data_IF_501567317814
#
_entry.id   IF_501567317814
#
_cell.length_a   1.000
_cell.length_b   1.000
_cell.length_c   1.000
_cell.angle_alpha   90.00
_cell.angle_beta   90.00
_cell.angle_gamma   90.00
#
_symmetry.space_group_name_H-M   'P 1'
#
loop_
_entity.id
_entity.type
_entity.pdbx_description
1 polymer ?
#
# COMPACT_ATOMS: atom_id res chain seq x y z
N UNK A 1 -2.53 32.69 -55.20
CA UNK A 1 -2.19 33.91 -54.14
C UNK A 1 -3.69 32.85 -53.20
N UNK A 2 -3.91 33.59 -51.68
CA UNK A 2 -4.74 32.54 -51.07
C UNK A 2 -4.15 31.24 -50.42
N UNK A 3 -3.37 30.95 -49.24
CA UNK A 3 -3.62 32.00 -48.02
C UNK A 3 -4.01 31.30 -46.91
N UNK A 4 -2.75 30.57 -46.13
CA UNK A 4 -2.74 30.14 -44.77
C UNK A 4 -3.96 30.50 -43.49
N UNK A 5 -4.86 29.63 -43.71
CA UNK A 5 -5.21 29.80 -42.07
C UNK A 5 -5.54 29.16 -41.41
N UNK A 6 -5.40 28.21 -41.38
CA UNK A 6 -5.56 26.42 -40.10
C UNK A 6 -4.02 26.25 -39.80
N UNK A 7 -3.71 27.46 -38.86
CA UNK A 7 -2.68 27.42 -37.27
C UNK A 7 -2.71 28.14 -36.69
N UNK A 8 -3.95 27.83 -35.42
CA UNK A 8 -3.54 28.16 -34.19
C UNK A 8 -4.86 27.56 -33.39
N UNK A 9 -5.12 26.40 -33.23
CA UNK A 9 -6.37 25.88 -32.27
C UNK A 9 -5.87 24.88 -31.39
N UNK A 10 -4.31 24.01 -31.59
CA UNK A 10 -4.14 23.14 -30.95
C UNK A 10 -2.93 23.59 -29.65
N UNK A 11 -3.20 24.30 -29.04
CA UNK A 11 -1.71 24.89 -28.13
C UNK A 11 -2.01 25.28 -26.53
N UNK A 12 -3.65 25.11 -26.13
CA UNK A 12 -4.44 25.74 -25.11
C UNK A 12 -5.24 24.35 -24.17
N UNK A 13 -4.99 23.49 -24.89
CA UNK A 13 -5.52 22.31 -23.76
C UNK A 13 -4.69 21.19 -23.53
N UNK A 14 -3.84 21.35 -23.44
CA UNK A 14 -2.38 20.20 -22.70
C UNK A 14 -2.00 21.04 -22.13
N UNK A 15 -1.97 22.55 -21.28
CA UNK A 15 -1.86 22.91 -20.00
C UNK A 15 -2.73 22.98 -19.05
N UNK A 16 -3.88 22.76 -19.06
CA UNK A 16 -5.02 22.65 -18.13
C UNK A 16 -5.26 21.43 -17.05
N UNK A 17 -4.82 20.35 -17.92
CA UNK A 17 -4.30 19.28 -17.29
C UNK A 17 -3.39 18.58 -16.54
N UNK A 18 -2.37 19.14 -16.55
CA UNK A 18 -1.21 19.16 -15.71
C UNK A 18 -1.58 20.29 -14.13
N UNK A 19 -2.38 20.87 -14.20
CA UNK A 19 -2.52 22.11 -13.10
C UNK A 19 -3.69 21.23 -12.13
N UNK A 20 -4.29 20.04 -12.60
CA UNK A 20 -5.33 19.55 -11.97
C UNK A 20 -5.64 18.26 -10.78
N UNK A 21 -4.04 17.71 -11.37
CA UNK A 21 -3.83 16.23 -10.82
C UNK A 21 -2.69 16.31 -10.01
N UNK A 22 -2.03 17.41 -9.74
CA UNK A 22 -0.49 17.78 -8.90
C UNK A 22 -1.08 18.05 -7.19
N UNK A 23 -2.40 18.16 -6.98
CA UNK A 23 -2.75 17.89 -5.34
C UNK A 23 -2.53 17.08 -4.80
N UNK A 24 -1.17 16.65 -4.53
CA UNK A 24 -0.63 15.74 -3.51
C UNK A 24 -1.73 16.79 -2.47
N UNK A 25 -2.27 16.11 -1.64
CA UNK A 25 -2.38 16.48 -0.74
C UNK A 25 -1.51 16.57 0.57
N UNK A 26 -0.12 17.80 0.56
CA UNK A 26 0.16 18.05 1.74
C UNK A 26 -1.14 17.99 2.88
N UNK A 27 -0.36 17.07 4.07
CA UNK A 27 -0.84 17.71 4.99
C UNK A 27 -0.61 19.15 5.25
N UNK A 28 -1.14 19.93 4.50
CA UNK A 28 -1.68 21.37 4.17
C UNK A 28 -2.43 22.01 5.25
N UNK A 29 -1.90 22.14 6.20
CA UNK A 29 -2.69 22.14 7.85
C UNK A 29 -2.51 24.01 7.60
N UNK A 30 -3.56 24.58 6.71
CA UNK A 30 -3.85 25.84 6.09
C UNK A 30 -4.50 26.80 7.07
N UNK A 31 -3.80 26.72 8.47
CA UNK A 31 -3.99 27.99 9.03
C UNK A 31 -3.03 29.26 8.54
N UNK A 32 -2.69 30.07 8.37
CA UNK A 32 -2.38 31.30 7.82
C UNK A 32 -1.36 31.71 9.62
N UNK A 33 -1.42 31.42 9.96
CA UNK A 33 -1.17 31.71 11.78
C UNK A 33 -0.62 30.72 12.63
N UNK A 34 -0.99 29.30 12.05
CA UNK A 34 0.08 28.10 12.72
C UNK A 34 0.81 27.64 11.71
N UNK A 35 2.19 27.09 11.89
CA UNK A 35 2.46 26.14 11.63
C UNK A 35 3.26 24.82 11.86
N UNK A 36 2.73 24.29 11.48
CA UNK A 36 3.12 22.72 11.47
C UNK A 36 4.46 22.02 11.44
N UNK A 37 5.58 22.17 12.56
CA UNK A 37 7.38 21.52 12.48
C UNK A 37 6.62 20.65 12.93
N UNK A 38 6.75 19.36 11.89
CA UNK A 38 7.64 18.22 12.30
C UNK A 38 9.09 18.10 12.82
N UNK A 39 9.24 17.45 14.00
CA UNK A 39 10.44 17.95 14.28
C UNK A 39 11.50 16.94 13.88
N UNK A 40 11.28 15.96 12.70
CA UNK A 40 12.39 14.78 12.35
C UNK A 40 13.21 15.58 11.68
N UNK A 41 14.57 14.62 11.56
CA UNK A 41 15.95 15.17 10.56
C UNK A 41 15.01 15.23 9.41
N UNK A 42 15.50 16.79 8.36
CA UNK A 42 14.38 16.49 6.90
C UNK A 42 15.27 15.56 6.37
N UNK A 43 15.78 14.58 6.24
CA UNK A 43 16.07 13.45 5.78
C UNK A 43 15.32 11.91 6.20
N UNK A 44 14.52 12.28 7.65
CA UNK A 44 14.10 10.81 8.02
C UNK A 44 12.46 11.28 6.92
N UNK A 45 12.18 10.36 6.10
CA UNK A 45 10.91 9.93 5.56
C UNK A 45 9.53 9.67 6.36
N UNK A 46 10.19 9.64 7.74
CA UNK A 46 8.90 10.24 8.85
C UNK A 46 8.34 11.60 9.07
N UNK A 47 9.09 12.72 8.95
CA UNK A 47 8.35 13.90 8.61
C UNK A 47 7.13 14.36 8.56
N UNK A 48 6.76 13.54 7.50
CA UNK A 48 5.24 13.95 6.53
C UNK A 48 4.07 12.78 6.93
N UNK A 49 4.71 12.52 7.71
CA UNK A 49 3.97 10.98 7.97
C UNK A 49 3.03 10.87 9.06
N UNK A 50 1.69 10.43 9.91
CA UNK A 50 1.15 9.76 10.78
C UNK A 50 1.53 8.58 11.26
N UNK A 51 3.13 8.35 11.79
CA UNK A 51 3.19 7.02 12.25
C UNK A 51 3.18 6.96 13.49
N UNK A 52 2.40 6.18 14.07
CA UNK A 52 1.88 5.56 15.28
C UNK A 52 3.08 4.40 16.03
N UNK A 53 4.37 4.39 16.48
CA UNK A 53 4.62 3.25 17.06
C UNK A 53 5.14 3.24 18.39
N UNK A 54 5.60 2.49 19.62
CA UNK A 54 5.65 2.51 20.60
C UNK A 54 7.04 3.21 20.68
N UNK A 55 6.50 4.33 22.17
CA UNK A 55 7.50 4.79 22.46
C UNK A 55 9.16 4.14 22.85
N UNK A 56 10.31 4.58 22.32
CA UNK A 56 11.26 3.62 22.94
C UNK A 56 11.64 2.32 21.72
N UNK A 57 10.72 2.77 21.05
CA UNK A 57 11.69 1.46 19.76
C UNK A 57 11.59 2.02 18.79
N UNK A 58 12.58 1.59 17.65
CA UNK A 58 13.21 1.89 16.13
C UNK A 58 12.82 0.15 15.60
N UNK A 59 12.24 0.73 14.22
CA UNK A 59 11.79 -0.15 13.28
C UNK A 59 12.02 0.33 12.09
N UNK A 60 12.17 -1.05 11.36
CA UNK A 60 12.81 -0.79 9.68
C UNK A 60 12.21 0.24 8.98
N UNK A 61 12.71 0.96 8.10
CA UNK A 61 11.79 0.81 6.54
C UNK A 61 12.33 0.89 5.63
N UNK A 62 11.91 0.96 4.45
CA UNK A 62 12.27 0.87 3.02
C UNK A 62 11.98 -0.73 1.73
N UNK A 63 11.38 -0.81 0.60
CA UNK A 63 11.47 -1.58 -0.08
C UNK A 63 11.63 -1.21 -1.48
N UNK A 64 12.46 -1.13 -1.96
CA UNK A 64 12.80 -1.61 -3.31
C UNK A 64 14.12 -1.91 -3.22
N UNK A 65 14.30 -3.74 -2.95
CA UNK A 65 15.23 -4.18 -3.10
C UNK A 65 17.02 -4.15 -3.46
N UNK A 66 17.14 -2.86 -3.08
CA UNK A 66 18.54 -2.77 -3.00
C UNK A 66 18.93 -1.05 -1.79
N UNK A 67 17.86 -1.41 -1.34
CA UNK A 67 17.70 0.13 -0.78
C UNK A 67 18.12 -0.54 0.55
N UNK A 68 19.28 0.30 0.92
CA UNK A 68 19.45 0.24 3.06
C UNK A 68 18.10 0.51 3.91
N UNK A 69 18.21 -0.89 4.79
CA UNK A 69 16.67 -0.21 5.21
C UNK A 69 17.27 0.75 6.79
N UNK A 70 16.68 1.99 6.43
CA UNK A 70 16.63 2.62 7.42
C UNK A 70 15.77 2.66 8.39
N UNK A 71 16.43 2.88 10.02
CA UNK A 71 15.32 3.18 10.67
C UNK A 71 14.55 4.05 10.99
N UNK A 72 12.86 3.84 10.95
CA UNK A 72 12.36 4.57 11.53
C UNK A 72 12.50 4.88 13.47
N UNK A 73 12.68 6.61 13.24
CA UNK A 73 13.06 6.65 14.47
C UNK A 73 12.10 7.03 15.58
N UNK A 74 12.60 7.29 16.71
CA UNK A 74 11.30 7.27 17.46
C UNK A 74 9.88 8.41 17.19
N UNK A 75 8.85 7.68 17.37
CA UNK A 75 7.95 8.84 16.96
C UNK A 75 8.46 10.14 17.31
N UNK A 76 8.19 10.53 15.91
CA UNK A 76 8.35 12.30 15.83
C UNK A 76 7.27 13.13 16.34
N UNK A 77 7.21 14.10 17.51
CA UNK A 77 6.20 14.96 18.03
C UNK A 77 5.63 15.84 16.78
N UNK A 78 4.25 15.94 16.71
CA UNK A 78 4.22 17.47 16.17
C UNK A 78 4.31 18.66 16.87
N UNK A 79 5.37 19.82 16.23
CA UNK A 79 5.25 21.47 16.42
C UNK A 79 4.29 22.04 16.32
N UNK A 80 3.64 22.59 16.63
CA UNK A 80 2.41 23.48 16.18
C UNK A 80 2.84 24.72 16.94
N UNK A 81 3.40 25.72 15.80
CA UNK A 81 3.74 26.79 16.41
C UNK A 81 2.84 28.05 16.09
N UNK A 82 2.32 28.82 16.40
CA UNK A 82 1.57 30.39 16.41
C UNK A 82 2.62 31.18 15.90
N UNK A 83 2.33 31.21 14.78
CA UNK A 83 3.68 32.29 13.73
C UNK A 83 3.15 34.06 14.18
N UNK A 84 1.99 34.53 14.33
CA UNK A 84 1.99 35.64 14.68
C UNK A 84 2.37 35.37 16.38
N UNK A 85 3.80 36.48 16.18
CA UNK A 85 3.51 36.75 17.82
C UNK A 85 2.89 37.44 18.75
N UNK A 86 1.65 36.65 19.73
CA UNK A 86 0.55 37.55 20.87
C UNK A 86 1.11 38.60 21.23
N UNK A 87 0.89 39.60 21.63
CA UNK A 87 1.42 41.26 22.23
C UNK A 87 1.66 40.38 23.53
N UNK A 88 2.26 41.25 24.80
CA UNK A 88 2.79 40.90 26.34
C UNK A 88 1.50 40.96 27.29
N UNK A 89 0.29 41.67 26.09
CA UNK A 89 -0.68 41.82 27.37
C UNK A 89 -1.82 40.48 26.73
N UNK A 90 -1.88 39.93 25.89
CA UNK A 90 -2.55 38.95 25.58
C UNK A 90 -2.01 37.18 26.10
N UNK A 91 -3.28 36.52 26.42
CA UNK A 91 -2.85 35.37 27.10
C UNK A 91 -3.19 34.15 25.90
N UNK A 92 -3.07 33.20 25.94
CA UNK A 92 -2.96 31.81 24.77
C UNK A 92 -3.72 31.09 26.21
N UNK A 93 -4.65 30.22 25.19
CA UNK A 93 -4.94 28.52 25.33
C UNK A 93 -4.96 27.78 24.55
N UNK A 94 -4.11 26.89 24.42
CA UNK A 94 -4.01 25.68 23.38
C UNK A 94 -5.06 24.69 23.80
N UNK A 95 -5.71 23.66 22.46
CA UNK A 95 -6.87 22.93 22.85
C UNK A 95 -6.31 21.76 21.54
N UNK A 96 -6.67 20.53 22.38
CA UNK A 96 -6.45 19.76 21.29
C UNK A 96 -7.81 19.12 21.08
N UNK A 97 -8.35 18.37 19.89
CA UNK A 97 -9.52 17.74 20.03
C UNK A 97 -9.43 16.48 19.06
N UNK A 98 -9.14 15.26 19.63
CA UNK A 98 -9.11 14.05 18.96
C UNK A 98 -10.57 13.94 18.08
N UNK A 99 -10.17 13.69 16.40
CA UNK A 99 -11.92 13.95 16.00
C UNK A 99 -12.22 12.56 16.02
N UNK A 100 -11.87 11.39 16.24
CA UNK A 100 -12.78 10.39 16.65
C UNK A 100 -12.43 10.07 18.19
N UNK A 101 -14.04 9.58 18.65
CA UNK A 101 -13.72 8.38 19.84
C UNK A 101 -13.05 7.14 20.15
N UNK A 102 -12.92 6.42 19.27
CA UNK A 102 -11.91 5.13 19.15
C UNK A 102 -10.93 4.97 19.22
N UNK A 103 -10.34 6.39 18.88
CA UNK A 103 -8.53 6.52 18.36
C UNK A 103 -7.86 7.03 19.78
N UNK A 104 -6.89 6.57 19.87
CA UNK A 104 -6.22 7.24 20.89
C UNK A 104 -6.12 8.28 21.77
N UNK A 105 -5.83 8.94 22.89
CA UNK A 105 -5.10 9.93 23.76
C UNK A 105 -4.04 10.40 22.60
N UNK A 106 -3.60 11.66 23.44
CA UNK A 106 -2.39 12.51 22.90
C UNK A 106 -1.59 12.40 24.43
N UNK A 107 0.06 12.33 23.34
CA UNK A 107 0.71 12.56 24.85
C UNK A 107 1.46 13.81 24.64
N UNK A 108 1.08 14.92 25.53
CA UNK A 108 1.80 16.31 25.73
C UNK A 108 3.47 15.99 25.63
N UNK A 109 4.19 17.03 25.21
CA UNK A 109 4.71 17.07 25.65
C UNK A 109 6.12 18.50 25.59
N UNK A 110 4.58 19.45 25.58
CA UNK A 110 5.38 20.56 26.38
C UNK A 110 5.06 20.81 27.57
N UNK A 111 5.75 22.20 28.10
CA UNK A 111 5.71 22.07 29.98
C UNK A 111 4.57 22.63 30.34
N UNK A 112 3.19 22.97 29.81
CA UNK A 112 2.26 23.61 30.27
C UNK A 112 1.36 23.01 30.77
N UNK A 113 0.63 22.88 31.51
CA UNK A 113 -0.41 22.11 32.37
C UNK A 113 -1.71 22.39 31.46
N UNK A 114 -2.57 21.26 31.86
CA UNK A 114 -3.82 21.51 30.77
C UNK A 114 -5.14 20.02 31.47
N UNK A 115 -6.07 20.42 31.22
CA UNK A 115 -7.05 19.02 31.43
C UNK A 115 -7.82 18.30 30.44
N UNK A 116 -7.89 17.31 30.75
CA UNK A 116 -8.39 16.45 29.25
C UNK A 116 -9.55 15.80 30.02
N UNK A 117 -10.89 15.57 28.95
CA UNK A 117 -11.88 14.84 28.83
C UNK A 117 -12.73 14.74 27.73
N UNK A 118 -13.01 13.13 28.26
CA UNK A 118 -13.50 12.50 27.32
C UNK A 118 -15.02 13.16 26.78
N UNK A 119 -14.96 13.09 25.67
CA UNK A 119 -16.70 13.77 25.50
C UNK A 119 -17.07 12.84 23.97
N UNK A 120 -18.58 12.76 24.24
CA UNK A 120 -19.17 12.31 23.04
C UNK A 120 -18.97 12.46 21.77
N UNK A 121 -17.42 13.73 21.64
CA UNK A 121 -17.41 13.78 20.10
C UNK A 121 -15.55 13.85 20.03
N UNK A 122 -14.89 12.84 20.85
CA UNK A 122 -13.64 12.51 21.77
C UNK A 122 -13.08 12.49 22.34
N UNK A 123 -11.29 12.33 22.44
CA UNK A 123 -10.90 13.17 23.77
C UNK A 123 -10.80 14.58 23.50
N UNK A 124 -10.84 16.00 24.55
CA UNK A 124 -10.67 16.83 24.32
C UNK A 124 -9.17 17.26 25.47
N UNK A 125 -8.21 18.11 25.18
CA UNK A 125 -7.46 18.81 25.93
C UNK A 125 -7.04 20.00 26.03
N UNK A 126 -7.54 20.72 27.10
CA UNK A 126 -7.18 22.23 27.14
C UNK A 126 -5.71 22.60 27.80
N UNK A 127 -5.41 23.73 27.55
CA UNK A 127 -4.05 24.07 28.47
C UNK A 127 -5.05 24.73 29.47
N UNK A 128 -4.14 25.04 30.75
CA UNK A 128 -4.06 26.58 31.09
C UNK A 128 -4.26 27.75 30.24
N UNK A 129 -4.35 29.27 30.61
CA UNK A 129 -3.83 30.10 30.42
C UNK A 129 -2.84 30.73 30.11
N UNK A 130 -1.91 30.78 29.16
CA UNK A 130 -0.48 30.97 29.34
C UNK A 130 -0.77 32.70 28.76
N UNK A 131 0.47 33.21 30.02
CA UNK A 131 0.09 34.40 29.75
C UNK A 131 2.14 34.86 29.32
N UNK A 132 2.48 35.82 29.24
CA UNK A 132 3.78 36.26 28.73
C UNK A 132 4.99 35.62 29.47
N UNK A 133 4.57 34.97 30.56
CA UNK A 133 5.62 34.78 31.84
C UNK A 133 6.12 33.22 31.43
N UNK A 134 5.23 32.64 30.74
CA UNK A 134 5.63 31.05 30.31
C UNK A 134 6.42 31.00 28.84
N UNK A 135 7.21 30.32 29.19
CA UNK A 135 8.18 30.29 27.96
C UNK A 135 7.67 29.32 27.14
N UNK A 136 8.10 29.58 25.93
CA UNK A 136 7.44 28.65 24.74
C UNK A 136 5.70 28.78 24.59
N UNK A 137 4.88 29.58 25.38
CA UNK A 137 3.58 29.76 25.56
C UNK A 137 3.23 29.28 23.90
N UNK A 138 3.90 29.97 23.15
CA UNK A 138 3.78 29.97 21.48
C UNK A 138 3.40 28.86 20.73
N UNK A 139 4.35 27.06 21.51
CA UNK A 139 4.88 26.92 21.12
C UNK A 139 3.62 25.21 21.36
N UNK A 140 3.26 24.59 20.99
CA UNK A 140 2.22 23.11 21.53
C UNK A 140 3.17 21.90 20.78
N UNK A 141 3.61 21.32 21.62
CA UNK A 141 4.59 19.73 21.56
C UNK A 141 3.86 18.81 21.83
N UNK A 142 2.92 17.76 20.63
CA UNK A 142 2.45 16.32 21.10
C UNK A 142 2.76 15.39 20.37
N UNK A 143 2.52 14.14 20.58
CA UNK A 143 2.09 12.89 19.30
C UNK A 143 1.27 12.39 20.00
N UNK A 144 0.48 11.31 19.20
CA UNK A 144 -0.38 10.42 19.46
C UNK A 144 0.02 9.91 20.21
N UNK A 145 -0.88 9.41 21.30
CA UNK A 145 -0.36 7.75 22.02
C UNK A 145 -0.38 6.88 21.23
N UNK A 146 0.64 5.69 21.92
CA UNK A 146 0.90 4.31 20.92
C UNK A 146 -0.89 3.83 21.24
N UNK A 147 -1.86 3.44 20.51
CA UNK A 147 -3.41 2.77 20.63
C UNK A 147 -2.41 1.00 20.76
N UNK A 148 -3.28 0.95 21.58
CA UNK A 148 -4.01 -0.52 22.22
C UNK A 148 -4.01 -1.60 20.52
N UNK A 149 -2.90 -1.38 19.69
CA UNK A 149 -3.30 -2.71 18.17
C UNK A 149 -3.37 -3.61 19.13
N UNK A 150 -4.53 -4.58 18.63
CA UNK A 150 -4.59 -6.00 19.14
C UNK A 150 -4.34 -6.85 18.06
N UNK A 151 -2.60 -7.28 17.80
CA UNK A 151 -2.31 -8.18 16.75
C UNK A 151 -2.98 -9.79 17.03
N UNK A 152 -3.52 -9.90 18.29
CA UNK A 152 -3.88 -11.21 18.85
C UNK A 152 -5.41 -11.33 18.12
N UNK A 153 -6.01 -10.47 17.69
CA UNK A 153 -7.23 -10.35 16.69
C UNK A 153 -7.19 -10.88 15.81
N UNK A 154 -5.89 -10.82 14.97
CA UNK A 154 -5.20 -10.77 13.78
C UNK A 154 -5.29 -12.70 13.78
N UNK A 155 -5.66 -13.57 14.93
CA UNK A 155 -4.78 -14.49 14.67
C UNK A 155 -5.64 -15.92 14.70
N UNK A 156 -7.04 -15.36 14.03
CA UNK A 156 -7.82 -16.14 14.06
C UNK A 156 -9.45 -15.88 14.22
N UNK A 157 -9.54 -14.84 12.86
CA UNK A 157 -10.29 -14.84 12.55
C UNK A 157 -11.93 -15.43 12.18
N UNK A 158 -13.15 -15.20 13.31
CA UNK A 158 -14.17 -15.54 12.10
C UNK A 158 -14.57 -14.61 11.12
N UNK A 159 -15.21 -15.28 9.60
CA UNK A 159 -14.88 -14.62 8.46
C UNK A 159 -16.57 -13.69 9.37
N UNK A 160 -16.61 -12.50 8.37
CA UNK A 160 -18.06 -12.02 7.95
C UNK A 160 -19.42 -12.56 8.64
N UNK A 161 -19.38 -13.95 8.25
CA UNK A 161 -20.38 -15.26 8.97
C UNK A 161 -19.91 -16.04 9.92
N UNK A 162 -19.43 -15.62 10.83
CA UNK A 162 -18.91 -15.74 12.33
C UNK A 162 -18.28 -17.40 12.16
N UNK A 163 -17.64 -18.02 11.12
CA UNK A 163 -17.20 -19.44 10.61
C UNK A 163 -15.79 -18.83 10.72
N UNK A 164 -15.33 -19.68 11.89
CA UNK A 164 -13.77 -19.70 12.19
C UNK A 164 -12.79 -20.21 11.37
N UNK A 165 -12.31 -19.18 10.27
CA UNK A 165 -11.35 -19.85 9.12
C UNK A 165 -10.24 -20.44 9.33
N UNK A 166 -9.59 -21.45 8.19
CA UNK A 166 -8.44 -22.02 8.22
C UNK A 166 -7.02 -21.53 7.99
N UNK A 167 -7.46 -20.03 7.82
CA UNK A 167 -6.40 -19.03 7.72
C UNK A 167 -6.79 -17.83 8.38
N UNK A 168 -6.05 -16.59 8.88
CA UNK A 168 -5.94 -15.22 9.15
C UNK A 168 -6.99 -14.86 9.88
N UNK A 169 -6.84 -13.30 9.91
CA UNK A 169 -7.76 -13.04 11.03
C UNK A 169 -7.69 -11.34 10.71
N UNK A 170 -6.94 -10.88 9.75
CA UNK A 170 -6.77 -9.49 9.00
C UNK A 170 -8.16 -9.31 8.47
N UNK A 171 -8.13 -7.91 7.58
CA UNK A 171 -9.23 -7.60 6.93
C UNK A 171 -9.27 -6.87 5.96
N UNK A 172 -10.10 -6.68 4.79
CA UNK A 172 -10.41 -6.24 3.61
C UNK A 172 -10.73 -4.97 3.63
N UNK A 173 -11.58 -4.00 4.50
CA UNK A 173 -11.67 -3.25 5.17
C UNK A 173 -10.52 -1.86 5.65
N UNK A 174 -10.80 -1.02 5.27
CA UNK A 174 -10.11 0.48 5.77
C UNK A 174 -10.79 1.49 6.82
N UNK A 175 -9.72 2.11 7.80
CA UNK A 175 -10.60 2.56 8.72
C UNK A 175 -11.06 1.66 9.94
N UNK A 176 -10.70 0.73 10.27
CA UNK A 176 -11.49 -0.08 11.48
C UNK A 176 -11.05 -0.13 12.67
N UNK A 177 -12.08 0.24 13.82
CA UNK A 177 -11.22 0.43 15.04
C UNK A 177 -10.56 -0.49 15.47
N UNK A 178 -10.78 -1.71 15.03
CA UNK A 178 -9.63 -3.19 15.79
C UNK A 178 -8.59 -3.13 15.44
N UNK A 179 -8.36 -2.67 13.77
CA UNK A 179 -7.40 -3.32 13.02
C UNK A 179 -6.49 -2.00 12.69
N UNK A 180 -6.58 -1.16 11.46
CA UNK A 180 -6.40 -0.07 11.23
C UNK A 180 -7.09 1.37 11.17
N UNK A 181 -7.06 2.26 12.16
CA UNK A 181 -7.83 3.09 12.20
C UNK A 181 -7.50 4.73 11.71
N UNK A 182 -7.92 5.79 11.13
CA UNK A 182 -7.62 6.62 10.68
C UNK A 182 -7.71 7.57 12.20
N UNK A 183 -6.31 8.53 12.14
CA UNK A 183 -5.91 9.11 13.22
C UNK A 183 -6.40 10.71 12.63
N UNK A 184 -7.04 11.42 13.15
CA UNK A 184 -6.66 12.84 13.24
C UNK A 184 -7.31 13.82 14.42
N UNK A 185 -6.57 15.14 14.07
CA UNK A 185 -6.57 15.87 15.20
C UNK A 185 -7.06 17.62 14.60
N UNK A 186 -7.81 17.97 15.55
CA UNK A 186 -8.12 19.37 15.60
C UNK A 186 -7.38 20.65 16.73
N UNK A 187 -5.95 21.34 16.25
CA UNK A 187 -5.10 21.98 16.97
C UNK A 187 -6.14 23.35 17.11
N UNK A 188 -6.19 23.70 18.04
CA UNK A 188 -7.06 25.28 18.20
C UNK A 188 -6.02 25.81 19.22
N UNK A 189 -5.59 27.17 19.15
CA UNK A 189 -5.09 28.28 19.66
C UNK A 189 -6.13 29.64 19.84
N UNK A 190 -7.02 29.73 21.51
CA UNK A 190 -7.29 30.94 21.69
C UNK A 190 -6.58 32.28 21.77
N UNK A 191 -6.62 33.14 21.18
CA UNK A 191 -5.68 34.83 22.14
C UNK A 191 -6.55 35.06 22.62
N UNK A 192 -6.19 35.43 23.95
CA UNK A 192 -7.45 36.23 25.21
C UNK A 192 -6.91 37.34 25.14
N UNK A 193 -7.53 38.81 24.97
CA UNK A 193 -6.96 39.82 26.14
C UNK A 193 -8.57 40.37 27.16
N UNK A 194 -7.57 40.31 28.23
CA UNK A 194 -8.60 41.41 29.81
C UNK A 194 -10.09 39.64 29.34
N UNK A 195 -9.41 38.55 29.24
CA UNK A 195 -10.19 37.62 29.91
C UNK A 195 -11.52 37.65 28.10
N UNK A 196 -11.59 38.43 27.47
CA UNK A 196 -12.12 38.50 26.14
C UNK A 196 -11.34 37.68 25.50
N UNK A 197 -12.18 36.87 24.29
CA UNK A 197 -11.55 36.11 23.07
C UNK A 197 -11.33 36.83 22.18
N UNK A 198 -9.76 37.39 21.71
CA UNK A 198 -10.08 38.42 20.46
C UNK A 198 -9.44 37.55 19.37
N UNK A 199 -9.16 36.25 19.23
CA UNK A 199 -8.51 35.61 18.38
C UNK A 199 -8.53 33.99 18.37
N UNK A 200 -9.27 33.43 17.10
CA UNK A 200 -9.11 32.00 17.28
C UNK A 200 -8.80 31.58 15.92
N UNK A 201 -7.06 30.40 16.25
CA UNK A 201 -6.87 29.83 14.93
C UNK A 201 -7.04 28.68 14.97
N UNK A 202 -7.38 27.50 14.30
CA UNK A 202 -7.43 26.22 14.12
C UNK A 202 -6.48 25.79 12.89
N UNK A 203 -5.84 24.47 13.13
CA UNK A 203 -5.34 23.44 12.47
C UNK A 203 -5.62 22.26 12.21
N UNK A 204 -6.06 21.38 11.24
CA UNK A 204 -6.73 20.04 11.53
C UNK A 204 -5.39 19.32 10.78
N UNK A 205 -4.84 18.33 11.58
CA UNK A 205 -3.89 17.23 11.44
C UNK A 205 -4.72 15.45 10.98
N UNK A 206 -4.47 14.90 9.92
CA UNK A 206 -5.40 13.76 9.34
C UNK A 206 -3.82 13.17 9.25
N UNK A 207 -4.06 11.50 9.85
CA UNK A 207 -3.96 10.98 8.45
C UNK A 207 -4.21 10.85 7.13
N UNK A 208 -3.49 10.22 6.26
CA UNK A 208 -3.99 10.51 4.73
C UNK A 208 -3.68 8.45 4.64
N UNK A 209 -4.34 8.34 3.01
CA UNK A 209 -4.44 6.72 3.00
C UNK A 209 -2.86 6.05 2.90
N UNK A 210 -2.02 7.07 2.54
CA UNK A 210 -0.47 6.51 2.39
C UNK A 210 0.11 6.39 3.83
N UNK A 211 -0.59 6.89 4.76
CA UNK A 211 0.10 7.18 6.44
C UNK A 211 -0.58 5.92 6.89
N UNK A 212 -1.74 5.81 6.14
CA UNK A 212 -2.53 4.47 6.91
C UNK A 212 -2.20 3.19 6.72
N UNK A 213 -1.77 2.57 5.04
CA UNK A 213 -0.97 1.80 4.58
C UNK A 213 -0.27 1.44 5.48
N UNK A 214 1.09 2.83 5.65
CA UNK A 214 2.39 2.52 6.22
C UNK A 214 2.07 2.28 7.61
N UNK A 215 0.69 2.68 8.58
CA UNK A 215 0.58 2.45 9.63
C UNK A 215 0.15 0.38 9.87
N UNK A 216 -0.55 0.30 9.05
CA UNK A 216 -0.47 -1.70 8.34
C UNK A 216 0.77 -1.97 8.59
N UNK A 217 1.62 -1.58 8.00
CA UNK A 217 3.02 -2.22 7.94
C UNK A 217 3.93 -2.41 9.07
N UNK A 218 3.33 -1.22 9.90
CA UNK A 218 3.77 -0.68 11.66
C UNK A 218 3.54 -2.04 12.36
N UNK A 219 1.56 -2.28 12.15
CA UNK A 219 1.17 -2.77 13.26
C UNK A 219 1.47 -4.05 12.77
N UNK A 220 1.34 -4.83 11.66
CA UNK A 220 2.42 -5.91 11.27
C UNK A 220 3.88 -6.06 11.43
N UNK A 221 4.60 -5.05 12.07
CA UNK A 221 5.65 -5.47 11.72
C UNK A 221 6.34 -6.50 12.18
N UNK A 222 6.16 -7.12 13.70
CA UNK A 222 6.56 -8.39 14.31
C UNK A 222 5.67 -9.38 13.97
N UNK A 223 5.62 -10.03 13.04
CA UNK A 223 4.34 -10.93 12.28
C UNK A 223 5.20 -12.58 12.91
N UNK A 224 4.22 -13.24 13.49
CA UNK A 224 4.26 -14.58 14.11
C UNK A 224 4.42 -15.42 12.91
N UNK A 225 5.58 -15.57 12.38
CA UNK A 225 4.94 -17.22 11.58
C UNK A 225 4.29 -18.25 11.68
N UNK A 226 3.32 -18.63 10.45
CA UNK A 226 2.33 -19.51 11.09
C UNK A 226 3.47 -21.09 10.37
N UNK A 227 3.93 -21.43 11.56
CA UNK A 227 4.72 -22.69 11.02
C UNK A 227 6.11 -23.11 11.60
N UNK A 228 6.54 -23.88 11.31
CA UNK A 228 8.18 -24.15 12.09
C UNK A 228 9.73 -22.88 11.27
N UNK A 229 9.62 -21.90 12.31
CA UNK A 229 10.48 -21.29 11.97
C UNK A 229 10.73 -19.60 12.28
N UNK A 230 11.75 -18.84 12.68
CA UNK A 230 11.67 -17.93 13.60
C UNK A 230 10.61 -16.66 12.74
N UNK A 231 9.97 -15.96 13.45
CA UNK A 231 9.14 -14.79 13.50
C UNK A 231 9.48 -13.75 12.40
N UNK A 232 9.06 -13.39 10.96
CA UNK A 232 10.40 -12.19 10.35
C UNK A 232 9.52 -10.86 10.51
N UNK A 233 10.31 -9.91 10.63
CA UNK A 233 9.63 -8.70 10.60
C UNK A 233 9.36 -8.02 9.03
N UNK A 234 8.38 -7.11 8.52
CA UNK A 234 7.95 -7.06 7.73
C UNK A 234 8.81 -5.51 7.05
N UNK A 235 9.50 -4.96 6.21
CA UNK A 235 10.19 -3.79 6.25
C UNK A 235 8.78 -2.74 6.20
N UNK A 236 8.77 -1.69 6.65
CA UNK A 236 7.84 -0.62 6.04
C UNK A 236 8.12 0.44 5.49
N UNK A 237 7.34 0.46 4.03
CA UNK A 237 7.32 0.69 3.08
C UNK A 237 7.66 2.55 3.39
N UNK A 238 8.48 3.10 2.65
CA UNK A 238 8.33 4.84 1.97
C UNK A 238 7.27 5.38 2.06
N UNK A 239 7.08 6.53 2.00
CA UNK A 239 5.77 7.03 1.66
C UNK A 239 5.63 7.83 0.21
N UNK A 240 6.52 7.63 -0.72
CA UNK A 240 7.13 7.90 -1.42
C UNK A 240 7.10 6.52 -2.66
N UNK A 241 7.58 5.83 -1.85
CA UNK A 241 7.30 3.80 -2.50
C UNK A 241 5.86 3.54 -2.41
N UNK A 242 5.39 4.17 -1.83
CA UNK A 242 3.53 3.94 -2.49
C UNK A 242 2.60 5.09 -3.32
N UNK A 243 2.52 4.50 -3.72
CA UNK A 243 1.68 5.39 -5.19
C UNK A 243 0.36 4.55 -5.59
N UNK A 244 -0.50 5.54 -5.72
CA UNK A 244 -2.12 5.30 -6.23
C UNK A 244 -1.59 3.91 -7.08
N UNK A 245 -2.73 3.43 -7.37
CA UNK A 245 -2.93 2.31 -8.42
C UNK A 245 -2.71 3.13 -9.36
N UNK A 246 -2.21 2.36 -10.20
CA UNK A 246 -1.40 2.81 -11.84
C UNK A 246 -3.03 2.37 -12.74
N UNK A 247 -3.00 2.54 -13.78
CA UNK A 247 -4.15 1.70 -14.59
C UNK A 247 -3.46 0.65 -15.05
N UNK A 248 -4.05 -0.51 -14.96
CA UNK A 248 -3.97 -2.08 -15.17
C UNK A 248 -3.28 -2.11 -17.26
N UNK A 249 -2.60 -2.93 -17.41
CA UNK A 249 -2.14 -2.64 -18.64
C UNK A 249 -3.12 -3.37 -19.53
N UNK A 250 -3.45 -2.76 -20.59
CA UNK A 250 -4.71 -2.89 -21.44
C UNK A 250 -5.08 -4.34 -21.80
N UNK A 251 -4.11 -4.89 -22.15
CA UNK A 251 -3.96 -6.60 -22.52
C UNK A 251 -4.04 -7.52 -21.18
N UNK A 252 -4.34 -7.16 -20.17
CA UNK A 252 -3.79 -7.89 -18.97
C UNK A 252 -5.85 -7.52 -17.99
N UNK A 253 -6.45 -8.84 -18.16
CA UNK A 253 -7.49 -9.14 -18.09
C UNK A 253 -7.29 -9.29 -16.21
N UNK A 254 -8.79 -9.03 -15.66
CA UNK A 254 -8.50 -9.02 -13.86
C UNK A 254 -7.89 -7.90 -13.12
N UNK A 255 -8.71 -7.75 -11.89
CA UNK A 255 -8.37 -6.83 -10.93
C UNK A 255 -7.59 -6.69 -9.74
N UNK A 256 -6.57 -8.16 -9.37
CA UNK A 256 -6.14 -7.91 -8.33
C UNK A 256 -5.11 -7.64 -8.00
N UNK A 257 -4.55 -6.53 -8.38
CA UNK A 257 -3.68 -5.43 -8.62
C UNK A 257 -4.18 -4.07 -7.84
N UNK A 258 -5.98 -3.87 -8.07
CA UNK A 258 -6.37 -2.87 -7.61
C UNK A 258 -7.48 -3.20 -6.82
N UNK A 259 -7.26 -4.32 -6.17
CA UNK A 259 -8.51 -4.81 -5.34
C UNK A 259 -8.09 -4.02 -3.30
N UNK A 260 -7.25 -3.41 -2.85
CA UNK A 260 -6.49 -2.22 -2.03
C UNK A 260 -8.18 -1.51 -2.14
N UNK A 261 -8.79 -1.63 -1.24
CA UNK A 261 -9.89 -0.48 -0.74
C UNK A 261 -9.21 0.90 -0.82
N UNK A 262 -7.64 1.31 0.03
CA UNK A 262 -7.08 2.67 -0.42
C UNK A 262 -6.55 2.95 -1.78
N UNK A 263 -7.02 2.06 -2.89
CA UNK A 263 -6.11 2.47 -4.04
C UNK A 263 -5.05 3.08 -4.30
N UNK A 264 -4.27 2.43 -3.03
CA UNK A 264 -2.83 2.57 -3.62
C UNK A 264 -2.10 1.21 -3.33
N UNK A 265 -0.76 1.36 -3.86
CA UNK A 265 -0.06 -0.09 -3.69
C UNK A 265 1.55 0.35 -3.99
N UNK A 266 2.68 -0.93 -3.17
CA UNK A 266 3.67 -0.79 -3.09
C UNK A 266 3.80 -1.34 -4.73
N UNK A 267 4.49 -0.23 -5.69
CA UNK A 267 5.25 -0.97 -7.04
C UNK A 267 6.40 -1.45 -7.12
N UNK A 268 7.36 -2.60 -6.50
CA UNK A 268 8.81 -3.49 -6.94
C UNK A 268 8.83 -3.81 -7.59
N UNK A 269 8.45 -3.61 -8.63
CA UNK A 269 8.43 -3.81 -10.26
C UNK A 269 7.11 -5.25 -10.73
N UNK A 270 6.60 -4.83 -9.98
CA UNK A 270 5.23 -6.32 -10.45
C UNK A 270 4.43 -5.97 -11.69
N UNK A 271 4.17 -4.34 -11.73
CA UNK A 271 3.54 -3.94 -13.01
C UNK A 271 4.53 -4.01 -14.35
N UNK A 272 5.89 -3.84 -14.27
CA UNK A 272 6.73 -4.06 -15.47
C UNK A 272 6.51 -5.84 -15.43
N UNK A 273 6.83 -6.24 -14.73
CA UNK A 273 6.69 -7.80 -14.29
C UNK A 273 5.01 -8.54 -15.24
N UNK A 274 4.46 -7.75 -15.17
CA UNK A 274 2.56 -7.83 -15.50
C UNK A 274 2.59 -7.57 -16.87
N UNK A 275 3.45 -6.62 -16.96
CA UNK A 275 3.41 -6.35 -18.84
C UNK A 275 4.29 -6.62 -19.80
N UNK A 276 5.44 -7.19 -18.94
CA UNK A 276 6.14 -7.91 -19.86
C UNK A 276 5.90 -9.30 -20.51
N UNK A 277 5.14 -10.37 -18.91
CA UNK A 277 4.73 -11.36 -19.09
C UNK A 277 3.80 -11.57 -19.95
N UNK A 278 2.60 -10.36 -19.97
CA UNK A 278 1.53 -10.33 -21.23
C UNK A 278 1.54 -10.25 -22.38
N UNK A 279 2.72 -9.30 -22.42
CA UNK A 279 3.14 -9.02 -23.93
C UNK A 279 3.75 -10.15 -24.52
N UNK A 280 4.99 -10.85 -23.98
CA UNK A 280 5.59 -12.17 -24.40
C UNK A 280 4.42 -13.36 -24.76
N UNK A 281 3.07 -13.45 -23.59
CA UNK A 281 2.25 -14.14 -23.90
C UNK A 281 1.56 -14.10 -25.39
N UNK A 282 0.66 -13.07 -25.07
CA UNK A 282 -0.08 -12.19 -26.24
C UNK A 282 0.66 -12.41 -28.02
N UNK A 283 2.06 -11.92 -28.28
CA UNK A 283 3.00 -12.31 -29.10
C UNK A 283 2.93 -13.47 -29.31
N UNK A 284 3.37 -14.33 -28.71
CA UNK A 284 3.55 -15.86 -28.84
C UNK A 284 2.03 -16.75 -29.18
N UNK A 285 0.73 -16.27 -28.27
CA UNK A 285 -0.45 -16.89 -29.02
C UNK A 285 -0.77 -16.30 -30.90
N UNK A 286 -0.37 -14.60 -30.95
CA UNK A 286 -0.07 -14.47 -32.23
C UNK A 286 0.52 -15.06 -33.30
N UNK A 287 1.72 -15.33 -33.08
CA UNK A 287 2.69 -16.10 -33.89
C UNK A 287 2.14 -17.19 -34.44
N UNK A 288 1.78 -18.35 -33.24
CA UNK A 288 1.58 -19.68 -33.21
C UNK A 288 0.12 -20.27 -34.10
N UNK A 289 -0.88 -18.99 -33.50
CA UNK A 289 -2.28 -18.47 -34.52
C UNK A 289 -1.84 -18.48 -36.00
N UNK A 290 -0.91 -17.77 -36.52
CA UNK A 290 -0.82 -17.11 -38.03
C UNK A 290 0.11 -18.22 -38.34
N UNK A 291 0.64 -19.37 -37.77
CA UNK A 291 1.98 -20.18 -38.40
C UNK A 291 0.52 -21.58 -38.03
N UNK A 292 1.17 -22.61 -39.05
CA UNK A 292 0.94 -24.44 -38.81
C UNK A 292 1.70 -24.74 -38.11
N UNK A 293 2.58 -24.58 -37.90
CA UNK A 293 3.71 -25.13 -36.78
C UNK A 293 3.27 -25.82 -35.47
N UNK A 294 2.09 -25.25 -35.31
CA UNK A 294 1.89 -26.00 -33.87
C UNK A 294 1.24 -27.15 -33.88
N UNK A 295 1.46 -28.18 -33.89
CA UNK A 295 1.28 -29.71 -33.96
C UNK A 295 1.66 -31.02 -32.62
N UNK A 296 0.90 -31.63 -33.07
CA UNK A 296 0.98 -32.87 -31.78
C UNK A 296 2.14 -33.52 -32.15
N UNK A 297 3.08 -34.67 -31.75
CA UNK A 297 3.63 -35.88 -31.86
C UNK A 297 2.69 -36.67 -33.31
N UNK A 298 2.07 -36.75 -33.70
CA UNK A 298 1.57 -37.46 -34.62
C UNK A 298 1.66 -36.59 -36.07
N UNK A 299 2.03 -34.91 -35.94
CA UNK A 299 2.57 -33.79 -37.13
C UNK A 299 1.11 -33.36 -37.26
N UNK A 300 -0.30 -34.21 -36.38
CA UNK A 300 -2.01 -33.32 -36.33
C UNK A 300 -1.62 -31.66 -36.57
N UNK A 301 -2.36 -30.52 -36.99
CA UNK A 301 -2.63 -29.43 -36.31
C UNK A 301 -3.11 -29.46 -35.47
N UNK A 302 -2.29 -28.69 -33.92
CA UNK A 302 -3.43 -28.10 -32.94
C UNK A 302 -4.13 -27.14 -32.99
N UNK A 303 -5.03 -27.43 -32.41
CA UNK A 303 -6.04 -25.98 -32.59
C UNK A 303 -5.87 -24.99 -31.40
N UNK A 304 -5.44 -23.57 -31.74
CA UNK A 304 -5.12 -23.12 -30.53
C UNK A 304 -6.28 -22.22 -30.01
N UNK A 305 -6.41 -22.60 -28.92
CA UNK A 305 -7.41 -22.01 -27.97
C UNK A 305 -7.22 -20.22 -28.13
N UNK A 306 -8.50 -19.48 -27.73
CA UNK A 306 -8.11 -18.02 -27.80
C UNK A 306 -8.18 -18.05 -26.38
N UNK A 307 -7.21 -18.31 -25.24
CA UNK A 307 -6.99 -18.26 -24.24
C UNK A 307 -6.88 -16.84 -23.79
N UNK A 308 -7.39 -16.24 -22.98
CA UNK A 308 -6.46 -15.08 -22.07
C UNK A 308 -5.99 -15.56 -20.95
N UNK A 309 -5.07 -14.21 -20.56
CA UNK A 309 -4.06 -14.48 -19.30
C UNK A 309 -4.61 -13.56 -18.71
N UNK A 310 -5.07 -14.06 -17.53
CA UNK A 310 -5.82 -13.62 -16.41
C UNK A 310 -4.71 -12.70 -15.25
N UNK A 311 -5.14 -12.26 -14.25
CA UNK A 311 -4.03 -11.87 -13.05
C UNK A 311 -5.12 -12.37 -11.93
N UNK A 312 -4.81 -13.60 -11.26
CA UNK A 312 -5.55 -13.75 -10.20
C UNK A 312 -5.04 -12.90 -8.56
N UNK A 313 -4.05 -12.85 -8.29
CA UNK A 313 -3.37 -11.54 -7.52
C UNK A 313 -2.18 -11.34 -7.90
N UNK A 314 -1.59 -10.17 -6.65
CA UNK A 314 -0.94 -9.12 -6.87
C UNK A 314 -0.60 -8.44 -5.77
N UNK A 315 -0.03 -7.16 -5.52
CA UNK A 315 0.34 -6.72 -4.15
C UNK A 315 -1.02 -6.80 -2.99
N UNK A 316 -0.92 -7.24 -2.39
CA UNK A 316 -1.41 -7.30 -1.01
C UNK A 316 -0.92 -6.10 0.21
N UNK A 317 -1.36 -5.49 1.20
CA UNK A 317 -1.14 -4.81 2.04
C UNK A 317 -1.24 -5.96 3.34
N UNK A 318 -0.68 -5.88 4.36
CA UNK A 318 -0.80 -6.83 5.79
C UNK A 318 -2.09 -7.46 6.20
N UNK A 319 -2.68 -6.35 6.04
CA UNK A 319 -4.38 -6.80 6.43
C UNK A 319 -4.68 -7.53 5.48
N UNK A 320 -4.74 -7.37 4.13
CA UNK A 320 -5.45 -8.53 2.87
C UNK A 320 -4.53 -9.39 2.93
N UNK A 321 -3.19 -9.31 3.17
CA UNK A 321 -2.36 -10.78 2.74
C UNK A 321 -2.52 -12.01 3.83
N UNK A 322 -2.56 -11.44 5.06
CA UNK A 322 -3.50 -12.66 6.26
C UNK A 322 -4.74 -12.62 6.01
N UNK A 323 -5.56 -11.98 5.22
CA UNK A 323 -7.18 -12.35 4.69
C UNK A 323 -6.92 -13.60 3.69
N UNK A 324 -6.10 -13.59 3.06
CA UNK A 324 -6.02 -14.78 1.64
C UNK A 324 -4.94 -15.54 1.93
N UNK A 325 -3.90 -15.09 2.71
CA UNK A 325 -2.79 -16.29 3.39
C UNK A 325 -2.22 -16.58 4.40
N UNK A 326 -1.22 -17.36 5.23
CA UNK A 326 -0.71 -17.28 5.98
C UNK A 326 0.93 -16.83 5.66
N UNK A 327 1.17 -16.51 4.33
CA UNK A 327 2.64 -16.01 3.95
C UNK A 327 3.09 -15.11 4.42
N UNK A 328 3.76 -15.52 5.43
CA UNK A 328 4.93 -13.73 6.24
C UNK A 328 5.28 -13.53 5.31
N UNK A 329 5.90 -12.12 5.43
CA UNK A 329 6.56 -11.67 4.60
C UNK A 329 6.54 -11.80 2.83
N UNK A 330 5.73 -12.28 2.50
CA UNK A 330 5.74 -12.78 1.45
C UNK A 330 6.10 -11.71 0.13
N UNK A 331 6.61 -11.83 -0.84
CA UNK A 331 7.19 -10.78 -2.20
C UNK A 331 5.85 -9.92 -2.46
N UNK A 332 4.73 -10.47 -2.47
CA UNK A 332 3.29 -10.38 -2.62
C UNK A 332 3.15 -8.65 -2.13
N UNK A 333 4.17 -8.79 -0.49
CA UNK A 333 3.40 -7.56 0.34
C UNK A 333 4.31 -6.71 0.12
N UNK A 334 5.31 -6.79 -0.36
CA UNK A 334 6.48 -5.83 -1.39
C UNK A 334 6.31 -5.47 -2.23
N UNK A 335 5.29 -5.86 -3.48
CA UNK A 335 4.81 -5.47 -4.58
C UNK A 335 5.68 -5.77 -5.51
N UNK A 336 6.78 -7.24 -5.31
CA UNK A 336 7.16 -7.62 -6.30
C UNK A 336 6.60 -8.99 -6.77
N UNK A 337 5.57 -9.25 -6.93
CA UNK A 337 4.85 -10.90 -7.09
C UNK A 337 3.77 -10.26 -7.63
N UNK A 338 3.61 -11.57 -8.59
CA UNK A 338 1.60 -11.51 -9.52
C UNK A 338 1.67 -13.18 -9.25
N UNK A 339 0.68 -13.56 -9.56
CA UNK A 339 -0.05 -14.87 -9.93
C UNK A 339 -1.21 -14.79 -11.06
N UNK A 340 -0.56 -15.42 -12.09
CA UNK A 340 -1.64 -14.96 -13.07
C UNK A 340 -2.03 -16.86 -13.67
N UNK A 341 -3.43 -16.42 -14.25
CA UNK A 341 -4.16 -18.23 -14.95
C UNK A 341 -4.82 -17.75 -16.48
N UNK A 342 -4.41 -18.93 -16.97
CA UNK A 342 -5.20 -18.95 -18.44
C UNK A 342 -6.70 -19.35 -18.03
N UNK A 343 -7.42 -17.93 -18.86
CA UNK A 343 -8.93 -18.35 -18.72
C UNK A 343 -9.35 -19.74 -19.66
N UNK A 344 -9.41 -20.58 -18.91
CA UNK A 344 -10.04 -21.94 -19.41
C UNK A 344 -10.29 -22.61 -18.56
N UNK A 345 -11.13 -23.92 -18.82
CA UNK A 345 -11.99 -25.06 -17.59
C UNK A 345 -10.58 -25.62 -17.03
N UNK A 346 -10.60 -25.54 -15.66
CA UNK A 346 -9.18 -26.53 -15.25
C UNK A 346 -9.22 -27.72 -15.43
N UNK A 347 -8.13 -27.97 -15.81
CA UNK A 347 -7.57 -29.24 -15.97
C UNK A 347 -8.17 -30.11 -17.24
N UNK A 348 -8.38 -28.80 -18.25
CA UNK A 348 -8.74 -29.00 -19.79
C UNK A 348 -7.55 -29.16 -20.86
N UNK A 349 -7.36 -29.46 -21.45
CA UNK A 349 -6.27 -29.27 -22.54
C UNK A 349 -6.19 -27.93 -23.32
N UNK A 350 -7.46 -26.90 -23.39
CA UNK A 350 -7.29 -25.76 -23.84
C UNK A 350 -6.35 -25.02 -22.58
N UNK A 351 -6.56 -24.75 -21.19
CA UNK A 351 -5.89 -24.32 -20.17
C UNK A 351 -4.11 -25.06 -20.16
N UNK A 352 -3.94 -26.30 -20.53
CA UNK A 352 -2.75 -26.86 -20.56
C UNK A 352 -2.22 -26.34 -21.50
N UNK A 353 -2.49 -26.29 -22.95
CA UNK A 353 -2.04 -25.43 -24.48
C UNK A 353 -1.80 -23.90 -23.94
N UNK A 354 -2.79 -23.13 -23.17
CA UNK A 354 -1.94 -22.04 -22.95
C UNK A 354 -1.15 -21.71 -22.11
N UNK A 355 -0.54 -22.86 -20.56
CA UNK A 355 0.22 -23.12 -19.99
C UNK A 355 1.93 -23.19 -20.68
N UNK A 356 1.39 -24.15 -21.83
CA UNK A 356 3.05 -24.71 -22.63
C UNK A 356 3.04 -23.34 -23.43
N UNK A 357 2.05 -22.62 -23.89
CA UNK A 357 2.59 -21.31 -24.97
C UNK A 357 2.99 -20.33 -23.78
N UNK A 358 2.36 -19.86 -22.47
CA UNK A 358 2.85 -19.21 -21.58
C UNK A 358 4.35 -19.37 -21.39
N UNK A 359 4.86 -20.63 -20.83
CA UNK A 359 5.95 -21.12 -20.20
C UNK A 359 6.61 -21.05 -21.48
N UNK A 360 6.41 -21.10 -22.77
CA UNK A 360 7.53 -21.47 -23.87
C UNK A 360 8.11 -19.67 -24.36
N UNK A 361 6.79 -18.81 -24.07
CA UNK A 361 6.95 -17.40 -23.97
C UNK A 361 7.91 -17.25 -23.22
N UNK A 362 7.71 -17.22 -22.33
CA UNK A 362 8.78 -16.72 -20.97
C UNK A 362 10.42 -17.38 -21.42
N UNK A 363 10.61 -18.41 -21.30
CA UNK A 363 11.74 -19.26 -21.55
C UNK A 363 12.32 -18.57 -22.90
N UNK A 364 11.71 -18.17 -24.12
CA UNK A 364 12.11 -17.30 -25.25
C UNK A 364 12.48 -15.80 -24.67
N UNK A 365 11.35 -15.52 -24.17
CA UNK A 365 12.15 -14.03 -23.85
C UNK A 365 12.79 -13.59 -21.97
N UNK A 366 13.39 -15.02 -21.69
CA UNK A 366 13.82 -15.13 -20.10
C UNK A 366 14.75 -13.89 -20.44
N UNK A 367 15.67 -13.52 -21.48
CA UNK A 367 16.58 -12.30 -20.60
C UNK A 367 16.04 -11.12 -20.40
N UNK A 368 15.01 -10.83 -21.35
CA UNK A 368 13.90 -9.34 -21.15
C UNK A 368 13.31 -9.56 -19.93
N UNK A 369 12.91 -10.57 -19.47
CA UNK A 369 11.86 -10.50 -18.04
C UNK A 369 12.86 -10.93 -16.65
N UNK A 370 12.74 -10.06 -16.53
CA UNK A 370 13.62 -10.17 -14.95
C UNK A 370 13.05 -10.72 -13.85
N UNK A 371 12.76 -11.50 -14.21
CA UNK A 371 12.22 -12.51 -13.16
C UNK A 371 12.24 -14.48 -12.84
N UNK A 372 11.82 -14.79 -11.21
CA UNK A 372 11.98 -15.87 -11.58
C UNK A 372 10.05 -16.29 -11.55
N UNK A 373 9.72 -17.69 -12.03
CA UNK A 373 8.64 -17.52 -12.44
C UNK A 373 8.45 -19.77 -12.37
N UNK A 374 7.10 -19.98 -11.45
CA UNK A 374 7.05 -20.94 -11.51
C UNK A 374 5.48 -21.48 -11.51
N UNK A 375 5.16 -22.83 -12.30
CA UNK A 375 3.84 -22.95 -12.27
C UNK A 375 3.68 -23.94 -10.90
N UNK A 376 1.81 -23.67 -10.37
CA UNK A 376 2.28 -24.07 -9.05
C UNK A 376 0.89 -25.13 -9.43
N UNK A 377 0.26 -25.95 -8.65
CA UNK A 377 -0.78 -26.89 -8.39
C UNK A 377 -1.01 -27.02 -6.93
N UNK A 378 -2.31 -26.66 -6.36
CA UNK A 378 -2.78 -26.26 -5.11
C UNK A 378 -1.95 -26.06 -4.11
N UNK A 379 -1.52 -24.82 -4.64
CA UNK A 379 -0.76 -24.01 -3.47
C UNK A 379 0.77 -24.49 -3.69
N UNK A 380 1.11 -25.35 -4.00
CA UNK A 380 2.54 -25.89 -4.30
C UNK A 380 3.48 -25.35 -5.50
N UNK A 381 4.91 -25.31 -5.71
CA UNK A 381 5.46 -24.97 -7.05
C UNK A 381 5.53 -26.43 -7.26
N UNK A 382 5.37 -26.78 -8.65
CA UNK A 382 5.33 -27.73 -9.37
C UNK A 382 7.51 -27.74 -9.58
N UNK A 383 7.55 -29.47 -9.40
CA UNK A 383 8.95 -30.04 -9.61
C UNK A 383 9.20 -29.75 -10.71
N UNK A 384 10.35 -30.14 -11.08
CA UNK A 384 11.63 -30.49 -12.31
C UNK A 384 11.18 -31.95 -12.72
N UNK A 385 10.66 -32.80 -11.70
CA UNK A 385 10.05 -34.37 -12.55
C UNK A 385 9.07 -34.48 -13.03
N UNK A 386 7.72 -33.45 -12.69
CA UNK A 386 6.50 -32.85 -13.46
C UNK A 386 6.78 -32.65 -14.66
N UNK A 387 7.68 -31.67 -14.90
CA UNK A 387 7.84 -31.19 -16.25
C UNK A 387 9.14 -32.04 -16.94
N UNK A 388 9.30 -33.59 -16.84
CA UNK A 388 9.83 -34.13 -17.51
C UNK A 388 9.76 -35.99 -17.49
N UNK A 389 8.29 -36.18 -16.71
CA UNK A 389 7.59 -37.31 -17.24
C UNK A 389 6.21 -37.26 -17.38
N UNK A 390 5.78 -38.00 -18.45
CA UNK A 390 4.80 -38.14 -18.97
C UNK A 390 4.46 -36.62 -20.21
N UNK A 391 4.75 -36.98 -21.37
CA UNK A 391 4.37 -36.06 -22.35
C UNK A 391 2.97 -36.87 -22.80
N UNK A 392 1.77 -36.23 -22.92
CA UNK A 392 0.88 -36.62 -23.54
C UNK A 392 0.82 -36.72 -25.44
N UNK A 393 0.91 -38.02 -25.73
CA UNK A 393 1.10 -38.29 -26.86
C UNK A 393 -0.25 -37.82 -27.89
N UNK A 394 -0.92 -37.15 -26.92
CA UNK A 394 -2.06 -36.49 -28.53
C UNK A 394 -1.74 -35.15 -28.66
N UNK A 395 -0.34 -34.18 -27.75
CA UNK A 395 -1.04 -33.41 -27.88
C UNK A 395 0.77 -32.88 -28.25
N UNK A 396 1.42 -33.61 -27.67
CA UNK A 396 3.30 -33.30 -26.94
C UNK A 396 3.21 -32.20 -26.13
N UNK A 397 2.21 -32.23 -25.60
CA UNK A 397 2.57 -31.27 -23.81
C UNK A 397 2.75 -31.97 -23.03
N UNK A 398 4.14 -31.76 -21.88
CA UNK A 398 4.13 -32.34 -20.52
C UNK A 398 3.04 -32.15 -20.11
N UNK A 399 2.51 -33.44 -19.27
CA UNK A 399 1.11 -33.72 -18.78
C UNK A 399 1.19 -32.44 -17.22
N UNK A 400 2.81 -32.13 -17.13
CA UNK A 400 2.73 -30.84 -15.71
C UNK A 400 1.61 -29.86 -15.78
N UNK A 401 1.71 -29.42 -17.51
CA UNK A 401 0.41 -28.43 -17.69
C UNK A 401 -1.08 -28.26 -17.48
N UNK A 402 -1.04 -29.88 -17.68
CA UNK A 402 -2.95 -30.28 -17.47
C UNK A 402 -3.01 -29.91 -16.07
N UNK A 403 -2.02 -30.12 -14.85
CA UNK A 403 -2.15 -30.23 -13.36
C UNK A 403 -2.08 -28.68 -12.74
N UNK A 404 -1.52 -28.09 -13.55
CA UNK A 404 -1.45 -26.10 -13.21
C UNK A 404 -2.69 -25.52 -12.93
N UNK A 405 -2.38 -24.59 -11.93
CA UNK A 405 -3.95 -24.20 -11.60
C UNK A 405 -3.31 -22.35 -12.03
N UNK A 406 -2.23 -21.92 -11.71
CA UNK A 406 -1.65 -20.57 -12.11
C UNK A 406 -0.09 -20.79 -12.30
N UNK A 407 0.07 -19.69 -12.55
CA UNK A 407 1.66 -19.52 -12.55
C UNK A 407 2.44 -18.01 -11.47
N UNK A 408 2.98 -18.32 -10.73
CA UNK A 408 3.30 -17.12 -9.80
C UNK A 408 4.87 -16.52 -10.39
N UNK A 409 5.00 -15.86 -10.47
CA UNK A 409 6.27 -14.77 -10.74
C UNK A 409 6.55 -13.69 -9.95
N UNK A 410 7.95 -13.65 -10.03
CA UNK A 410 8.56 -12.85 -8.94
C UNK A 410 9.52 -11.94 -9.24
N UNK A 411 9.61 -10.38 -9.74
CA UNK A 411 10.79 -9.84 -9.84
C UNK A 411 12.30 -10.57 -9.28
N UNK A 412 12.92 -9.95 -9.99
CA UNK A 412 14.33 -10.50 -10.00
C UNK A 412 15.22 -9.86 -9.59
N UNK A 413 16.19 -9.36 -8.55
CA UNK A 413 16.83 -8.52 -8.24
C UNK A 413 18.44 -8.04 -8.02
#
# INVERSE_FOLDING_TARGET
MQGSIFRRTIQFTTLFIAFIYSQLSLAGTNSKHLSVISSANPDSNAVHSFIIIKEGQLLTQGIKHSSKQNPIGHQTPFVIKLIKKPDDNHSIQWSIKVNDKQHGTIKLLSEFNGNGRMLNSGYLWKSSTLDKTIQNRQQLIFRPAPFAHQPSIYKKGKGPQGNRRKYGGGTRNIDEKKYNPKFSYDVIVSITEKGKKIATHKTNLSMDRIDMIRQEYINHYDIKRYGRGENGHIPIPKRDEITNIPEKPEKLEGNPLTESRYKLIINDGMLDLADKITTAYTQSLKELKSSSSFQDLKNNRLEIPDNKLWVTSGWRNPERNEWYSNAVNGIHQRGGAIDLIIMAPSNSRQSSIGYWILWNALEKNKSNINAYWQLETNGRPMTTKEFKQDIEPQNGIPDAFDKADHLHANVKY
#
